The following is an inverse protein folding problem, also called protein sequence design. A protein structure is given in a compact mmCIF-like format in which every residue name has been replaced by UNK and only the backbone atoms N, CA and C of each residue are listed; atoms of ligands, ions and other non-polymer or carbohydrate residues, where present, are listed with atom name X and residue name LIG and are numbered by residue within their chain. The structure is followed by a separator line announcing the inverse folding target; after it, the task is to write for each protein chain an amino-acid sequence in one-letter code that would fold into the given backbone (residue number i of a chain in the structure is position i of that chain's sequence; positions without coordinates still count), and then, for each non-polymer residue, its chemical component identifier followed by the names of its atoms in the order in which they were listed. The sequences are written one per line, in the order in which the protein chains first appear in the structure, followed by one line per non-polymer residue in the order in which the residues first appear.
data_IF_450860387414
#
_entry.id   IF_450860387414
#
_cell.length_a   1.000
_cell.length_b   1.000
_cell.length_c   1.000
_cell.angle_alpha   90.00
_cell.angle_beta   90.00
_cell.angle_gamma   90.00
#
_symmetry.space_group_name_H-M   'P 1'
#
loop_
_entity.id
_entity.type
_entity.pdbx_description
1 polymer ?
#
# COMPACT_ATOMS: atom_id res chain seq x y z
N UNK A 1 3.48 20.32 -15.18
CA UNK A 1 4.65 19.37 -15.07
C UNK A 1 4.45 18.26 -15.08
N UNK A 2 5.69 17.04 -14.99
CA UNK A 2 5.39 15.70 -15.56
C UNK A 2 4.83 14.91 -14.62
N UNK A 3 3.78 15.07 -13.48
CA UNK A 3 3.30 14.74 -12.53
C UNK A 3 4.39 13.19 -11.90
N UNK A 4 5.44 13.97 -11.68
CA UNK A 4 6.09 13.07 -11.13
C UNK A 4 5.92 13.53 -9.35
N UNK A 5 6.16 12.42 -8.72
CA UNK A 5 5.74 12.27 -6.69
C UNK A 5 6.75 11.62 -6.76
N UNK A 6 8.20 12.42 -5.93
CA UNK A 6 9.48 12.21 -5.54
C UNK A 6 9.29 11.85 -3.49
N UNK A 7 9.57 10.87 -3.30
CA UNK A 7 9.91 10.59 -1.94
C UNK A 7 11.08 10.22 -1.48
N UNK A 8 11.84 11.54 -0.44
CA UNK A 8 13.15 11.41 -0.05
C UNK A 8 12.69 11.00 1.27
N UNK A 9 14.16 10.62 1.73
CA UNK A 9 14.86 10.51 3.10
C UNK A 9 15.41 12.17 3.69
N UNK A 10 15.29 12.22 5.02
CA UNK A 10 15.62 13.53 5.52
C UNK A 10 17.22 13.82 4.70
N UNK A 11 17.92 13.00 4.78
CA UNK A 11 19.44 13.57 3.99
C UNK A 11 19.53 13.70 2.36
N UNK A 12 18.22 13.72 1.76
CA UNK A 12 17.52 14.04 0.48
C UNK A 12 17.69 12.89 -0.22
N UNK A 13 18.24 11.91 0.33
CA UNK A 13 18.35 10.64 -0.74
C UNK A 13 17.04 9.80 -1.14
N UNK A 14 16.58 9.86 -2.44
CA UNK A 14 15.32 9.60 -3.04
C UNK A 14 15.09 8.11 -2.45
N UNK A 15 14.14 8.13 -1.94
CA UNK A 15 13.34 6.63 -1.93
C UNK A 15 12.53 5.66 -2.62
N UNK A 16 11.58 6.63 -3.50
CA UNK A 16 11.02 6.19 -3.87
C UNK A 16 10.47 7.59 -4.86
N UNK A 17 9.98 6.49 -6.43
CA UNK A 17 9.18 7.71 -7.62
C UNK A 17 8.20 7.22 -7.89
N UNK A 18 6.91 8.12 -7.95
CA UNK A 18 5.78 7.48 -8.93
C UNK A 18 5.41 8.88 -9.65
N UNK A 19 4.54 8.02 -10.27
CA UNK A 19 3.84 9.08 -11.42
C UNK A 19 2.59 9.11 -11.85
N UNK A 20 1.66 9.98 -11.41
CA UNK A 20 0.12 10.38 -11.32
C UNK A 20 -0.24 10.41 -12.59
N UNK A 21 0.50 10.45 -13.93
CA UNK A 21 0.29 10.76 -15.09
C UNK A 21 -0.52 12.47 -15.18
N UNK A 22 -0.65 12.98 -14.35
CA UNK A 22 -1.32 14.26 -14.40
C UNK A 22 -0.30 15.77 -13.00
N UNK A 23 -0.61 16.78 -13.73
CA UNK A 23 -0.40 17.62 -12.83
C UNK A 23 -0.93 17.09 -11.02
N UNK A 24 0.27 17.60 -10.53
CA UNK A 24 -0.43 17.09 -9.16
C UNK A 24 -0.21 18.44 -8.58
N UNK A 25 -1.60 18.69 -7.85
CA UNK A 25 -1.95 19.86 -7.28
C UNK A 25 -1.87 19.91 -5.85
N UNK A 26 -2.03 18.57 -4.91
CA UNK A 26 -2.23 18.26 -3.48
C UNK A 26 -1.62 16.79 -3.39
N UNK A 27 -1.06 16.53 -2.58
CA UNK A 27 -0.27 15.55 -1.61
C UNK A 27 -0.84 15.48 -0.11
N UNK A 28 -1.21 14.13 0.58
CA UNK A 28 -1.18 13.99 1.83
C UNK A 28 -0.59 13.06 2.38
N UNK A 29 0.04 13.22 3.46
CA UNK A 29 0.99 11.62 3.92
C UNK A 29 -0.43 11.28 5.01
N UNK A 30 -0.73 9.81 5.38
CA UNK A 30 -1.45 9.57 6.27
C UNK A 30 -0.67 9.48 7.48
N UNK A 31 -1.44 9.83 8.61
CA UNK A 31 -0.67 10.56 10.09
C UNK A 31 0.19 9.12 10.54
N UNK A 32 0.18 7.56 10.30
CA UNK A 32 1.02 6.73 10.20
C UNK A 32 2.01 6.46 9.40
N UNK A 33 1.93 7.58 8.68
CA UNK A 33 3.22 7.19 7.22
C UNK A 33 3.09 6.54 6.74
N UNK A 34 1.80 5.24 6.50
CA UNK A 34 2.09 4.12 5.62
C UNK A 34 1.35 4.44 4.29
N UNK A 35 0.55 5.60 3.99
CA UNK A 35 0.02 6.09 3.09
C UNK A 35 0.45 7.65 2.72
N UNK A 36 0.44 7.51 1.45
CA UNK A 36 0.01 9.11 0.18
C UNK A 36 -0.68 8.63 -0.65
N UNK A 37 -1.68 9.88 -0.60
CA UNK A 37 -2.32 10.48 -1.63
C UNK A 37 -1.71 11.24 -2.31
N UNK A 38 -1.54 11.45 -3.66
CA UNK A 38 -1.80 12.29 -4.66
C UNK A 38 -3.14 13.13 -5.62
N UNK A 39 -3.75 14.27 -5.92
CA UNK A 39 -4.76 14.62 -6.72
C UNK A 39 -3.93 15.22 -7.85
N UNK A 40 -4.53 14.63 -8.84
CA UNK A 40 -4.29 15.32 -10.44
C UNK A 40 -5.12 16.30 -10.97
N UNK A 41 -5.00 17.15 -11.86
CA UNK A 41 -5.44 17.93 -12.65
C UNK A 41 -6.78 17.41 -13.06
N UNK A 42 -6.78 15.88 -13.76
CA UNK A 42 -7.47 15.28 -14.36
C UNK A 42 -8.43 14.77 -13.33
N UNK A 43 -8.64 15.27 -12.16
CA UNK A 43 -9.57 14.80 -11.31
C UNK A 43 -9.24 13.69 -10.73
N UNK A 44 -8.37 12.86 -10.93
CA UNK A 44 -8.00 11.66 -10.26
C UNK A 44 -7.26 11.98 -9.08
N UNK A 45 -7.17 10.57 -7.89
CA UNK A 45 -6.62 10.79 -6.80
C UNK A 45 -5.65 9.25 -6.98
N UNK A 46 -4.81 9.01 -6.93
CA UNK A 46 -3.64 7.99 -6.63
C UNK A 46 -3.50 7.79 -5.29
N UNK A 47 -3.37 6.87 -4.41
CA UNK A 47 -3.05 6.47 -3.23
C UNK A 47 -1.66 5.41 -3.78
N UNK A 48 -0.83 5.47 -2.68
CA UNK A 48 0.46 4.75 -2.11
C UNK A 48 0.27 4.25 -1.59
N UNK A 49 0.33 2.88 -0.71
CA UNK A 49 0.72 2.37 0.32
C UNK A 49 2.46 2.17 0.55
N UNK A 50 2.81 2.73 1.21
CA UNK A 50 4.37 2.35 1.80
C UNK A 50 4.04 1.59 2.76
N UNK A 51 3.73 0.17 2.11
CA UNK A 51 4.36 -1.32 2.45
C UNK A 51 5.30 -1.45 3.23
N UNK A 52 6.03 -0.89 4.52
CA UNK A 52 7.13 -1.68 5.07
C UNK A 52 8.03 -2.70 4.48
N UNK A 53 9.04 -2.39 3.64
CA UNK A 53 9.34 -3.30 2.11
C UNK A 53 9.61 -4.81 2.99
N UNK A 54 9.78 -4.79 3.82
CA UNK A 54 9.91 -6.33 4.74
C UNK A 54 8.74 -6.99 5.67
N UNK A 55 7.73 -6.12 5.61
CA UNK A 55 6.80 -6.47 6.86
C UNK A 55 5.95 -7.95 6.16
N UNK A 56 6.30 -8.76 6.58
CA UNK A 56 5.69 -10.45 6.20
C UNK A 56 4.71 -10.86 6.85
N UNK A 57 4.22 -10.39 8.30
CA UNK A 57 3.13 -10.43 9.02
C UNK A 57 2.01 -9.12 7.97
N UNK A 58 2.34 -8.49 7.47
CA UNK A 58 1.35 -7.87 6.99
C UNK A 58 0.96 -8.33 5.70
N UNK A 59 1.82 -8.95 4.88
CA UNK A 59 1.33 -9.54 3.60
C UNK A 59 0.91 -10.89 3.84
N UNK A 60 1.03 -11.23 4.92
CA UNK A 60 0.69 -12.91 5.47
C UNK A 60 -0.86 -12.65 5.99
N UNK A 61 -0.99 -11.21 6.58
CA UNK A 61 -2.39 -10.94 6.96
C UNK A 61 -3.65 -10.54 5.64
N UNK A 62 -2.97 -9.75 5.10
CA UNK A 62 -3.58 -9.54 4.03
C UNK A 62 -3.61 -10.44 2.69
N UNK A 63 -3.16 -11.64 2.79
CA UNK A 63 -3.33 -13.13 1.92
C UNK A 63 -4.43 -13.62 2.80
N UNK A 64 -4.35 -13.88 3.89
CA UNK A 64 -5.63 -14.40 4.75
C UNK A 64 -6.50 -13.61 4.88
N UNK A 65 -6.78 -12.44 4.78
CA UNK A 65 -8.10 -11.65 4.82
C UNK A 65 -8.13 -12.02 3.07
N UNK A 66 -7.58 -11.95 1.87
CA UNK A 66 -7.90 -11.64 0.69
C UNK A 66 -8.73 -13.78 0.48
N UNK A 67 -8.14 -14.62 1.44
CA UNK A 67 -9.12 -16.17 1.23
C UNK A 67 -9.95 -16.65 2.22
N UNK A 68 -10.71 -14.95 2.72
CA UNK A 68 -11.55 -15.37 3.68
C UNK A 68 -13.01 -16.38 3.79
N UNK A 69 -13.73 -16.09 1.97
CA UNK A 69 -14.46 -17.00 1.73
C UNK A 69 -14.25 -18.61 1.23
N UNK A 70 -12.88 -18.64 1.04
CA UNK A 70 -12.79 -19.58 0.40
C UNK A 70 -12.01 -20.84 1.36
N UNK A 71 -11.48 -19.76 2.66
CA UNK A 71 -11.37 -20.73 4.21
C UNK A 71 -12.80 -20.88 5.01
N UNK A 72 -13.11 -20.05 5.08
CA UNK A 72 -15.17 -20.43 5.17
C UNK A 72 -15.49 -22.15 5.08
N UNK A 73 -15.21 -22.33 3.89
CA UNK A 73 -15.89 -23.24 2.66
C UNK A 73 -15.06 -24.56 2.70
N UNK A 74 -13.50 -24.14 3.08
CA UNK A 74 -12.49 -24.87 2.79
C UNK A 74 -11.82 -25.31 4.56
N UNK A 75 -12.70 -25.55 5.61
CA UNK A 75 -11.61 -25.80 7.15
C UNK A 75 -10.36 -26.73 7.00
N UNK A 76 -10.73 -27.70 6.64
CA UNK A 76 -9.25 -28.16 6.12
C UNK A 76 -8.24 -27.76 5.73
N UNK A 77 -8.49 -26.80 4.64
CA UNK A 77 -7.46 -25.64 4.44
C UNK A 77 -6.59 -24.52 5.63
N UNK A 78 -7.75 -24.06 6.11
CA UNK A 78 -7.47 -23.52 7.15
C UNK A 78 -6.61 -23.81 8.34
N UNK A 79 -6.91 -24.68 8.76
CA UNK A 79 -6.30 -25.66 9.58
C UNK A 79 -4.75 -26.03 9.23
N UNK A 80 -4.39 -25.91 7.72
CA UNK A 80 -3.03 -25.99 7.85
C UNK A 80 -2.19 -24.66 7.26
N UNK A 81 -3.18 -23.68 7.40
CA UNK A 81 -2.56 -22.34 6.96
C UNK A 81 -2.26 -21.77 8.75
N UNK A 82 -1.57 -22.05 9.55
CA UNK A 82 -1.22 -21.74 10.73
C UNK A 82 -1.51 -20.04 11.25
N UNK A 83 -0.72 -19.29 9.91
CA UNK A 83 -0.74 -18.32 10.27
C UNK A 83 -2.33 -16.98 9.73
N UNK A 84 -3.11 -17.82 9.63
CA UNK A 84 -3.95 -17.14 9.21
C UNK A 84 -5.65 -17.57 10.46
N UNK A 85 -4.51 -18.51 11.94
CA UNK A 85 -5.41 -18.76 12.43
C UNK A 85 -5.28 -17.90 13.73
N UNK A 86 -6.77 -17.55 14.33
CA UNK A 86 -6.90 -16.37 15.42
C UNK A 86 -6.51 -16.59 16.75
#
# INVERSE_FOLDING_TARGET
MDGTVKVSDFQGRQVSEYNLQADVFGLSFSADGKNLVAGGYNGTAKLWQFLEPNNLDYLLAEGCNWLEEYLESNPEVEKTLEVCEE
#
